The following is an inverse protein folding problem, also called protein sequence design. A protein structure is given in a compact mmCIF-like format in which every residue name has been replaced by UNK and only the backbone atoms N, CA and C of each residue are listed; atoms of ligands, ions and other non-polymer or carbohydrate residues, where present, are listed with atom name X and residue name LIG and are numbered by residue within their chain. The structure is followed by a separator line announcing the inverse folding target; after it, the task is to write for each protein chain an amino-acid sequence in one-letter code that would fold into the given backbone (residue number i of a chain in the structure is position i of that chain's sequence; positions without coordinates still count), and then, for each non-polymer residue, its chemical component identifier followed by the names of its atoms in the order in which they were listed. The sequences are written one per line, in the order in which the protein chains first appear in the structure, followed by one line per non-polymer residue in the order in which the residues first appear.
data_IF_069606251620
#
_entry.id   IF_069606251620
#
_cell.length_a   1.000
_cell.length_b   1.000
_cell.length_c   1.000
_cell.angle_alpha   90.00
_cell.angle_beta   90.00
_cell.angle_gamma   90.00
#
_symmetry.space_group_name_H-M   'P 1'
#
loop_
_entity.id
_entity.type
_entity.pdbx_description
1 polymer ?
#
# COMPACT_ATOMS: atom_id res chain seq x y z
N UNK A 1 -8.02 10.14 7.69
CA UNK A 1 -8.83 9.11 7.08
C UNK A 1 -8.58 7.51 7.38
N UNK A 2 -7.23 7.25 7.69
CA UNK A 2 -7.34 5.65 8.00
C UNK A 2 -7.33 5.52 9.29
N UNK A 3 -6.40 6.66 10.43
CA UNK A 3 -6.35 7.07 11.86
C UNK A 3 -8.31 7.43 11.58
N UNK A 4 -8.85 8.00 11.56
CA UNK A 4 -10.08 7.84 11.82
C UNK A 4 -10.79 6.85 11.98
N UNK A 5 -10.39 5.65 10.78
CA UNK A 5 -11.30 4.55 10.83
C UNK A 5 -10.69 3.71 11.78
N UNK A 6 -9.46 3.42 12.08
CA UNK A 6 -9.05 2.77 13.19
C UNK A 6 -9.48 3.47 14.30
N UNK A 7 -9.95 4.17 14.54
CA UNK A 7 -10.44 5.08 16.21
C UNK A 7 -11.67 4.64 15.72
N UNK A 8 -12.87 4.61 15.19
CA UNK A 8 -14.14 4.03 14.89
C UNK A 8 -14.06 2.78 15.40
N UNK A 9 -13.35 1.69 14.69
CA UNK A 9 -13.61 0.58 14.64
C UNK A 9 -12.31 -0.05 15.89
N UNK A 10 -11.71 0.09 15.86
CA UNK A 10 -10.76 -0.43 16.94
C UNK A 10 -10.48 0.54 18.17
N UNK A 11 -11.02 1.75 18.74
CA UNK A 11 -11.13 2.04 19.75
C UNK A 11 -9.89 3.10 19.59
N UNK A 12 -8.65 2.88 19.39
CA UNK A 12 -7.75 3.41 19.15
C UNK A 12 -7.24 3.83 17.55
N UNK A 13 -5.78 4.92 17.55
CA UNK A 13 -5.45 5.14 16.64
C UNK A 13 -4.03 4.80 16.53
N UNK A 14 -3.21 4.00 15.52
CA UNK A 14 -1.71 3.44 15.69
C UNK A 14 -0.46 4.23 14.75
N UNK A 15 0.65 4.35 15.43
CA UNK A 15 1.31 5.17 14.65
C UNK A 15 1.84 4.18 12.94
N UNK A 16 1.31 3.06 13.02
CA UNK A 16 1.51 2.43 11.72
C UNK A 16 0.28 2.31 10.87
N UNK A 17 -0.56 2.86 11.45
CA UNK A 17 -2.12 3.28 10.97
C UNK A 17 -1.53 4.71 10.57
N UNK A 18 -0.80 5.48 10.95
CA UNK A 18 -0.85 6.72 10.27
C UNK A 18 0.30 6.87 9.34
N UNK A 19 1.45 5.91 9.38
CA UNK A 19 2.35 5.82 8.38
C UNK A 19 1.42 5.07 7.07
N UNK A 20 0.78 3.91 7.28
CA UNK A 20 0.34 3.60 6.42
C UNK A 20 -1.11 4.27 5.32
N UNK A 21 -1.38 5.61 6.07
CA UNK A 21 -2.48 6.39 5.79
C UNK A 21 -1.55 7.35 4.93
N UNK A 22 -0.53 7.86 5.19
CA UNK A 22 0.63 8.90 4.74
C UNK A 22 0.92 7.85 3.29
N UNK A 23 0.78 6.50 3.19
CA UNK A 23 1.09 5.93 1.74
C UNK A 23 0.11 5.33 0.80
N UNK A 24 -0.80 5.58 1.83
CA UNK A 24 -2.66 5.58 0.84
C UNK A 24 -2.76 6.62 0.34
N UNK A 25 -2.51 7.69 0.89
CA UNK A 25 -2.91 9.05 0.67
C UNK A 25 -1.34 9.58 -0.90
N UNK A 26 -0.84 9.44 -0.56
CA UNK A 26 0.24 9.31 -1.43
C UNK A 26 0.12 8.34 -3.01
N UNK A 27 -0.38 7.53 -3.20
CA UNK A 27 -0.42 6.27 -3.77
C UNK A 27 -1.88 7.30 -4.47
N UNK A 28 -3.08 7.15 -3.49
CA UNK A 28 -4.07 7.96 -4.21
C UNK A 28 -3.98 9.06 -5.47
N UNK A 29 -2.70 10.11 -4.88
CA UNK A 29 -2.88 11.51 -5.67
C UNK A 29 -1.69 11.33 -6.38
N UNK A 30 -1.23 10.31 -6.82
CA UNK A 30 -0.38 9.93 -7.81
C UNK A 30 -0.69 9.60 -9.56
N UNK A 31 -1.75 9.32 -9.69
CA UNK A 31 -2.81 9.29 -10.45
C UNK A 31 -3.24 10.71 -10.98
N UNK A 32 -3.90 11.61 -9.75
CA UNK A 32 -4.33 12.98 -9.69
C UNK A 32 -3.87 14.18 -9.84
N UNK A 33 -2.01 13.89 -9.33
CA UNK A 33 -1.60 14.75 -8.80
C UNK A 33 -1.51 16.14 -10.55
N UNK A 34 -1.06 17.42 -10.34
CA UNK A 34 -1.27 18.40 -10.85
C UNK A 34 -2.76 18.40 -12.22
N UNK A 35 -3.80 17.67 -11.57
CA UNK A 35 -5.21 17.84 -11.98
C UNK A 35 -5.88 18.21 -11.11
N UNK A 36 -6.00 18.01 -9.60
CA UNK A 36 -6.38 18.71 -8.72
C UNK A 36 -6.14 20.05 -7.84
N UNK A 37 -6.72 20.97 -7.50
CA UNK A 37 -6.35 21.84 -5.83
C UNK A 37 -6.57 21.27 -4.68
N UNK A 38 -5.83 22.20 -3.58
CA UNK A 38 -5.40 21.17 -2.58
C UNK A 38 -6.10 21.05 -1.95
N UNK A 39 -7.68 22.12 -1.93
CA UNK A 39 -8.80 20.43 -1.32
C UNK A 39 -9.50 19.65 -1.85
N UNK A 40 -9.26 19.44 -3.05
CA UNK A 40 -9.42 18.48 -3.74
C UNK A 40 -8.45 17.11 -3.59
N UNK A 41 -7.25 17.52 -3.17
CA UNK A 41 -6.07 16.96 -2.75
C UNK A 41 -6.53 15.77 -1.46
N UNK A 42 -6.67 17.11 -0.81
CA UNK A 42 -7.14 16.32 1.04
C UNK A 42 -8.63 15.48 1.08
N UNK A 43 -9.51 15.61 0.39
CA UNK A 43 -10.86 14.88 0.44
C UNK A 43 -10.28 13.95 -0.34
N UNK A 44 -9.52 13.79 -1.42
CA UNK A 44 -9.11 12.81 -2.14
C UNK A 44 -8.52 11.53 -1.06
N UNK A 45 -7.07 12.25 -0.68
CA UNK A 45 -6.37 11.77 0.44
C UNK A 45 -7.14 10.94 2.01
N UNK A 46 -8.30 11.82 2.39
CA UNK A 46 -9.02 11.38 3.59
C UNK A 46 -9.44 10.12 3.13
N UNK A 47 -9.94 10.10 1.99
CA UNK A 47 -11.35 9.13 1.32
C UNK A 47 -10.43 7.59 0.95
N UNK A 48 -9.16 8.02 0.63
CA UNK A 48 -8.33 7.08 0.19
C UNK A 48 -7.73 6.03 1.45
N UNK A 49 -7.28 7.15 2.56
CA UNK A 49 -6.93 6.02 4.00
C UNK A 49 -8.28 5.83 4.60
N UNK A 50 -9.42 6.12 4.85
CA UNK A 50 -10.58 5.65 5.28
C UNK A 50 -10.37 4.22 4.48
N UNK A 51 -10.96 4.61 2.70
CA UNK A 51 -11.30 3.45 2.33
C UNK A 51 -10.05 1.65 2.48
N UNK A 52 -8.56 2.77 2.59
CA UNK A 52 -7.70 1.68 1.98
C UNK A 52 -7.58 0.80 3.88
N UNK A 53 -8.04 1.11 4.85
CA UNK A 53 -7.74 0.80 6.10
C UNK A 53 -9.17 -0.27 6.41
N UNK A 54 -10.16 0.09 5.72
CA UNK A 54 -11.48 -0.93 5.56
C UNK A 54 -10.79 -2.36 4.88
N UNK A 55 -10.24 -1.96 3.66
CA UNK A 55 -9.38 -3.03 2.57
C UNK A 55 -8.68 -3.62 3.05
N UNK A 56 -7.28 -3.20 4.30
CA UNK A 56 -6.77 -4.09 4.66
C UNK A 56 -7.27 -5.95 5.41
N UNK A 57 -8.08 -5.01 6.15
CA UNK A 57 -8.49 -6.10 6.47
C UNK A 57 -9.43 -7.02 5.43
N UNK A 58 -9.55 -7.14 4.20
CA UNK A 58 -10.13 -8.09 3.13
C UNK A 58 -9.22 -9.77 3.23
N UNK A 59 -7.86 -9.44 3.06
CA UNK A 59 -6.83 -10.43 2.88
C UNK A 59 -7.63 -11.49 4.40
N UNK A 60 -7.64 -11.19 5.32
CA UNK A 60 -8.55 -12.45 5.70
C UNK A 60 -9.68 -12.87 5.91
N UNK A 61 -10.94 -12.13 5.15
CA UNK A 61 -11.93 -12.62 5.03
C UNK A 61 -11.69 -13.71 3.73
N UNK A 62 -11.17 -13.12 2.83
CA UNK A 62 -10.79 -13.69 1.57
C UNK A 62 -9.51 -14.70 1.41
N UNK A 63 -9.06 -14.92 2.25
CA UNK A 63 -8.15 -15.58 2.44
C UNK A 63 -6.57 -15.50 1.03
N UNK A 64 -6.29 -14.74 1.01
CA UNK A 64 -5.39 -14.19 0.06
C UNK A 64 -4.12 -13.82 0.69
N UNK A 65 -2.89 -14.27 -0.13
CA UNK A 65 -1.79 -13.56 0.45
C UNK A 65 -1.17 -12.05 0.31
N UNK A 66 -1.28 -11.25 1.00
CA UNK A 66 -1.11 -9.97 0.88
C UNK A 66 0.00 -9.41 2.04
N UNK A 67 0.93 -10.06 2.51
CA UNK A 67 1.68 -9.81 3.75
C UNK A 67 1.99 -7.97 3.66
N UNK A 68 2.44 -7.55 2.72
CA UNK A 68 2.29 -6.11 2.92
C UNK A 68 1.47 -5.05 2.06
N UNK A 69 0.37 -5.32 2.37
CA UNK A 69 -1.21 -4.75 2.00
C UNK A 69 -0.78 -4.14 0.66
N UNK A 70 -0.33 -5.01 -0.47
CA UNK A 70 -0.39 -3.96 -1.54
C UNK A 70 -1.98 -3.87 -2.18
N UNK A 71 -2.75 -4.94 -1.96
CA UNK A 71 -3.86 -4.79 -2.74
C UNK A 71 -4.78 -4.16 -2.03
N UNK A 72 -4.80 -4.15 -0.28
CA UNK A 72 -5.28 -3.29 0.41
C UNK A 72 -5.27 -1.90 0.28
N UNK A 73 -3.80 -1.41 0.12
CA UNK A 73 -3.25 -0.05 -0.16
C UNK A 73 -2.71 0.63 -1.56
N UNK A 74 -2.47 -0.18 -2.02
CA UNK A 74 -2.24 0.12 -3.53
C UNK A 74 -3.14 0.48 -4.64
N UNK A 75 -3.46 -0.97 -4.74
CA UNK A 75 -4.85 -0.95 -5.29
C UNK A 75 -5.48 -0.31 -5.76
N UNK A 76 -6.34 -0.37 -4.53
CA UNK A 76 -7.66 0.45 -3.82
C UNK A 76 -7.48 1.86 -4.20
N UNK A 77 -6.35 2.62 -3.00
CA UNK A 77 -5.82 3.79 -3.28
C UNK A 77 -5.38 4.09 -5.02
N UNK A 78 -4.77 3.38 -5.58
CA UNK A 78 -4.39 3.61 -7.15
C UNK A 78 -5.66 3.89 -8.19
N UNK A 79 -6.84 2.64 -7.84
CA UNK A 79 -8.28 2.98 -8.20
C UNK A 79 -9.20 4.07 -7.99
N UNK A 80 -9.32 4.15 -6.91
CA UNK A 80 -9.58 5.75 -5.85
C UNK A 80 -8.71 6.88 -6.52
N UNK A 81 -7.95 6.89 -6.45
CA UNK A 81 -7.43 8.09 -6.69
C UNK A 81 -7.56 8.30 -8.67
N UNK A 82 -7.24 7.54 -9.03
CA UNK A 82 -7.77 7.74 -10.74
C UNK A 82 -9.04 7.54 -11.35
N UNK A 83 -10.25 7.16 -10.48
CA UNK A 83 -11.61 7.85 -10.79
C UNK A 83 -11.69 8.92 -9.68
N UNK A 84 -10.95 9.27 -8.48
CA UNK A 84 -11.19 10.64 -7.94
C UNK A 84 -10.14 11.86 -9.08
N UNK A 85 -9.58 11.48 -9.78
CA UNK A 85 -9.65 12.76 -11.29
C UNK A 85 -10.37 12.68 -11.76
N UNK A 86 -11.09 12.09 -12.36
CA UNK A 86 -12.25 11.84 -13.11
C UNK A 86 -13.53 12.68 -12.16
N UNK A 87 -13.57 12.87 -11.15
CA UNK A 87 -14.57 13.61 -10.52
C UNK A 87 -13.97 15.04 -9.88
N UNK A 88 -12.61 14.94 -9.21
CA UNK A 88 -12.04 16.16 -8.44
C UNK A 88 -11.51 17.09 -9.59
N UNK A 89 -10.91 16.63 -10.56
CA UNK A 89 -10.22 17.65 -11.38
C UNK A 89 -11.02 19.02 -11.72
N UNK A 90 -10.29 19.69 -11.48
CA UNK A 90 -10.57 21.29 -11.71
C UNK A 90 -11.03 21.96 -13.13
N UNK A 91 -10.04 21.18 -14.16
CA UNK A 91 -10.64 21.39 -15.39
C UNK A 91 -11.68 20.72 -15.78
N UNK A 92 -11.71 19.06 -15.55
CA UNK A 92 -12.47 18.80 -16.68
C UNK A 92 -13.67 17.10 -15.78
N UNK A 93 -13.19 17.68 -14.34
CA UNK A 93 -14.09 16.91 -13.40
C UNK A 93 -15.33 17.41 -13.28
N UNK A 94 -16.25 16.05 -12.68
CA UNK A 94 -17.32 15.94 -13.21
C UNK A 94 -18.17 16.93 -11.96
N UNK A 95 -17.43 16.99 -10.73
CA UNK A 95 -17.54 18.28 -9.97
C UNK A 95 -17.37 19.49 -9.98
N UNK A 96 -16.55 19.85 -10.97
CA UNK A 96 -15.92 20.67 -11.88
C UNK A 96 -17.06 21.41 -13.54
N UNK A 97 -18.14 20.65 -13.31
CA UNK A 97 -18.72 21.00 -14.74
C UNK A 97 -18.73 20.77 -15.85
N UNK A 98 -17.20 19.83 -15.78
CA UNK A 98 -16.85 18.58 -17.02
C UNK A 98 -17.51 17.78 -17.63
N UNK A 99 -18.49 17.44 -16.45
CA UNK A 99 -19.33 16.21 -17.42
C UNK A 99 -18.83 14.62 -16.73
N UNK A 100 -19.76 13.53 -17.16
CA UNK A 100 -19.28 12.41 -16.45
C UNK A 100 -18.21 11.77 -17.40
N UNK A 101 -17.96 12.09 -18.79
CA UNK A 101 -17.05 11.28 -20.00
C UNK A 101 -15.72 11.42 -18.93
N UNK A 102 -14.89 12.39 -18.41
CA UNK A 102 -14.27 11.78 -18.08
C UNK A 102 -13.62 11.28 -16.92
N UNK A 103 -14.92 10.80 -15.75
CA UNK A 103 -14.68 9.87 -15.26
C UNK A 103 -15.28 8.62 -15.73
N UNK A 104 -16.38 8.55 -16.38
CA UNK A 104 -16.07 7.74 -17.24
C UNK A 104 -14.61 6.73 -17.86
N UNK A 105 -13.82 7.62 -18.74
CA UNK A 105 -12.41 7.51 -19.14
C UNK A 105 -11.61 6.79 -18.20
N UNK A 106 -11.70 7.67 -16.55
CA UNK A 106 -10.46 7.21 -15.58
C UNK A 106 -11.03 5.50 -14.96
N UNK A 107 -12.74 5.74 -14.95
CA UNK A 107 -13.07 4.12 -14.81
C UNK A 107 -12.33 3.02 -15.77
N UNK A 108 -12.96 3.40 -17.01
CA UNK A 108 -12.06 2.35 -18.14
C UNK A 108 -10.73 2.00 -17.84
N UNK A 109 -9.50 2.89 -18.07
CA UNK A 109 -8.04 2.73 -17.89
C UNK A 109 -8.22 2.39 -16.46
N UNK A 110 -8.17 2.45 -15.45
CA UNK A 110 -8.18 1.52 -14.06
C UNK A 110 -8.54 0.26 -14.68
N UNK A 111 -9.97 -0.20 -15.06
CA UNK A 111 -10.20 -1.08 -15.56
C UNK A 111 -9.18 -2.13 -16.29
N UNK A 112 -8.58 -1.30 -17.69
CA UNK A 112 -7.99 -1.50 -18.53
C UNK A 112 -6.49 -2.20 -17.73
N UNK A 113 -5.95 -0.83 -16.88
CA UNK A 113 -4.33 -1.33 -16.38
C UNK A 113 -4.89 -2.51 -15.35
N UNK A 114 -5.65 -2.69 -14.48
CA UNK A 114 -6.03 -3.83 -13.88
C UNK A 114 -5.74 -5.01 -14.48
N UNK A 115 -6.55 -5.08 -15.62
CA UNK A 115 -6.62 -6.36 -16.38
C UNK A 115 -4.95 -6.72 -17.20
N UNK A 116 -4.54 -5.21 -17.49
CA UNK A 116 -3.09 -5.79 -18.48
C UNK A 116 -1.98 -6.41 -17.30
N UNK A 117 -1.96 -5.11 -16.42
CA UNK A 117 -1.43 -5.53 -15.29
C UNK A 117 -1.05 -7.31 -14.70
N UNK A 118 -2.44 -7.96 -14.18
CA UNK A 118 -2.93 -8.92 -13.64
C UNK A 118 -2.51 -10.20 -14.73
N UNK A 119 -3.25 -9.84 -16.29
CA UNK A 119 -2.81 -10.59 -17.17
C UNK A 119 -1.16 -10.92 -17.50
N UNK A 120 0.26 -9.81 -17.46
CA UNK A 120 1.50 -10.17 -17.60
C UNK A 120 2.05 -10.29 -16.32
N UNK A 121 1.49 -9.70 -15.05
CA UNK A 121 1.98 -10.37 -13.76
C UNK A 121 1.74 -12.18 -13.52
N UNK A 122 0.47 -12.75 -14.20
CA UNK A 122 0.23 -14.43 -14.13
C UNK A 122 1.59 -14.90 -15.02
N UNK A 123 1.49 -14.22 -16.40
CA UNK A 123 2.29 -14.67 -17.01
C UNK A 123 3.78 -14.75 -16.61
N UNK A 124 4.24 -13.76 -16.28
CA UNK A 124 5.77 -13.90 -15.81
C UNK A 124 5.73 -14.79 -14.25
N UNK A 125 4.85 -14.38 -13.18
CA UNK A 125 4.58 -15.47 -12.24
C UNK A 125 4.71 -17.15 -12.33
N UNK A 126 4.00 -17.54 -13.78
CA UNK A 126 4.03 -19.41 -13.89
C UNK A 126 5.15 -19.49 -14.67
N UNK A 127 5.78 -18.57 -15.29
CA UNK A 127 7.36 -18.71 -15.56
C UNK A 127 8.05 -18.69 -14.70
N UNK A 128 8.12 -17.91 -14.01
CA UNK A 128 9.29 -18.17 -12.79
C UNK A 128 8.95 -19.24 -11.49
N UNK A 129 7.69 -19.63 -11.74
CA UNK A 129 6.75 -21.01 -11.09
C UNK A 129 7.74 -22.20 -11.60
N UNK A 130 7.37 -21.90 -12.78
CA UNK A 130 8.14 -22.94 -13.76
C UNK A 130 9.60 -23.45 -13.76
N UNK A 131 10.22 -22.25 -13.37
CA UNK A 131 11.93 -22.47 -13.27
C UNK A 131 12.60 -22.09 -12.33
N UNK A 132 12.31 -21.45 -11.48
CA UNK A 132 13.14 -21.50 -10.09
C UNK A 132 12.42 -21.60 -9.50
N UNK A 133 10.74 -21.96 -8.79
CA UNK A 133 9.85 -21.93 -7.70
C UNK A 133 9.52 -20.85 -7.25
N UNK A 134 8.61 -21.29 -6.63
CA UNK A 134 7.87 -19.69 -6.33
C UNK A 134 8.02 -19.55 -4.61
N UNK A 135 8.43 -21.02 -3.91
CA UNK A 135 8.61 -20.30 -2.40
C UNK A 135 9.56 -21.06 -1.93
N UNK A 136 10.82 -20.02 -1.07
CA UNK A 136 11.66 -20.72 -0.47
C UNK A 136 11.62 -22.05 0.71
N UNK A 137 12.38 -22.58 0.85
CA UNK A 137 12.28 -23.91 2.08
C UNK A 137 11.50 -23.60 3.32
N UNK A 138 10.92 -24.19 3.78
CA UNK A 138 10.27 -23.85 5.31
C UNK A 138 11.55 -23.80 6.33
N UNK A 139 12.41 -24.01 6.85
CA UNK A 139 13.39 -23.92 7.40
C UNK A 139 13.62 -22.51 7.04
N UNK A 140 14.17 -22.26 6.14
CA UNK A 140 14.38 -20.81 5.29
C UNK A 140 13.62 -19.92 5.94
N UNK A 141 11.93 -20.03 5.57
CA UNK A 141 11.54 -19.06 6.08
C UNK A 141 11.23 -18.70 7.16
N UNK A 142 11.51 -19.83 8.04
CA UNK A 142 11.25 -19.95 9.45
C UNK A 142 12.81 -19.15 10.63
N UNK A 143 14.06 -19.26 9.74
CA UNK A 143 15.47 -18.66 9.93
C UNK A 143 15.18 -17.39 9.69
N UNK A 144 14.60 -17.14 9.10
CA UNK A 144 14.65 -15.28 8.06
C UNK A 144 15.45 -15.90 6.48
N UNK A 145 14.91 -15.44 5.85
CA UNK A 145 14.82 -14.86 4.51
C UNK A 145 16.35 -14.24 3.95
N UNK A 146 16.08 -13.31 4.79
CA UNK A 146 17.63 -12.24 4.89
C UNK A 146 18.39 -13.22 5.29
N UNK A 147 18.73 -13.82 6.03
CA UNK A 147 19.96 -14.23 6.99
C UNK A 147 20.20 -15.63 5.93
N UNK A 148 19.39 -16.21 5.61
CA UNK A 148 19.50 -17.56 4.54
C UNK A 148 19.97 -17.14 3.18
N UNK A 149 19.47 -16.33 2.18
CA UNK A 149 19.70 -16.00 0.89
C UNK A 149 20.31 -14.76 0.71
N UNK A 150 21.09 -14.12 1.68
CA UNK A 150 21.53 -13.27 1.70
C UNK A 150 22.91 -12.48 2.75
N UNK A 151 22.78 -13.60 3.33
CA UNK A 151 23.63 -13.71 4.82
C UNK A 151 23.52 -12.48 5.79
N UNK A 152 22.92 -11.76 5.37
CA UNK A 152 22.40 -10.25 6.40
C UNK A 152 21.16 -10.81 7.33
N UNK A 153 21.54 -10.04 8.79
CA UNK A 153 20.21 -9.91 9.78
C UNK A 153 19.56 -7.95 9.86
N UNK A 154 18.61 -7.64 9.48
CA UNK A 154 17.94 -6.81 9.69
C UNK A 154 18.19 -6.33 11.23
N UNK A 155 17.98 -7.57 11.94
CA UNK A 155 17.22 -7.74 13.60
C UNK A 155 18.03 -8.79 14.47
N UNK A 156 18.50 -7.93 15.30
CA UNK A 156 19.15 -9.00 16.32
C UNK A 156 18.12 -9.08 17.09
N UNK A 157 17.26 -10.44 17.13
CA UNK A 157 15.97 -10.62 18.05
C UNK A 157 16.10 -11.35 19.41
N UNK A 158 17.85 -11.80 18.94
CA UNK A 158 18.52 -11.98 20.14
C UNK A 158 18.91 -11.63 21.33
N UNK A 159 19.09 -10.16 20.99
CA UNK A 159 19.94 -9.16 21.75
C UNK A 159 18.43 -8.28 22.95
N UNK A 160 17.54 -9.12 22.82
CA UNK A 160 16.62 -8.70 23.86
C UNK A 160 16.62 -9.10 25.73
N UNK A 161 17.25 -9.97 25.60
CA UNK A 161 18.03 -10.94 26.92
C UNK A 161 19.07 -10.13 27.37
N UNK A 162 19.55 -9.68 27.31
CA UNK A 162 20.74 -9.19 27.86
C UNK A 162 21.58 -7.64 27.53
N UNK A 163 20.73 -6.51 28.26
CA UNK A 163 21.20 -5.10 27.99
C UNK A 163 22.83 -4.74 27.85
N UNK A 164 22.93 -4.36 26.46
CA UNK A 164 24.11 -3.98 26.29
C UNK A 164 24.14 -2.47 24.97
N UNK A 165 23.15 -1.35 25.68
CA UNK A 165 23.42 -0.76 24.67
C UNK A 165 24.98 0.54 26.06
N UNK A 166 26.06 0.19 26.92
CA UNK A 166 26.63 0.92 27.35
C UNK A 166 27.66 0.34 26.99
N UNK A 167 28.49 0.83 25.50
CA UNK A 167 29.80 0.49 25.42
C UNK A 167 30.84 1.56 24.12
N UNK A 168 30.16 2.03 23.37
CA UNK A 168 30.36 2.91 22.62
C UNK A 168 31.01 3.71 22.81
N UNK A 169 30.59 4.66 23.86
CA UNK A 169 31.97 5.93 24.35
C UNK A 169 32.23 6.02 25.46
N UNK A 170 32.99 5.18 25.71
CA UNK A 170 33.64 5.36 27.32
C UNK A 170 35.39 4.99 26.48
N UNK A 171 35.81 5.00 25.14
CA UNK A 171 36.85 5.26 24.78
C UNK A 171 37.28 6.30 24.08
N UNK A 172 37.08 7.67 24.51
CA UNK A 172 37.30 8.87 24.13
C UNK A 172 38.00 10.03 24.93
N UNK A 173 39.01 9.91 25.85
CA UNK A 173 38.94 10.69 26.96
C UNK A 173 40.85 10.53 27.41
#
# INVERSE_FOLDING_TARGET
GWLLVEKLRDGHATSVGAASGVVAGLVAITPACGALNPLGSLILGIIAGGLCALAVGLKYRFRYDDSLDVVGVHLVAGVWGTVGAGLLSTTTGLFYGGGFRQTLLQIIIALVTIVFSGVITLVLGLILKATMGWRIDKDAETSGIDQEVHAESAYDLNASSGGRFGGAFADAG
#
